data_IF_566638249077
#
_entry.id   IF_566638249077
#
_cell.length_a   1.000
_cell.length_b   1.000
_cell.length_c   1.000
_cell.angle_alpha   90.00
_cell.angle_beta   90.00
_cell.angle_gamma   90.00
#
_symmetry.space_group_name_H-M   'P 1'
#
loop_
_entity.id
_entity.type
_entity.pdbx_description
1 polymer ?
#
# COMPACT_ATOMS: atom_id res chain seq x y z
N UNK A 1 14.53 19.49 -5.04
CA UNK A 1 16.14 19.05 -6.05
C UNK A 1 15.32 17.58 -6.42
N UNK A 2 16.29 17.37 -7.67
CA UNK A 2 15.76 16.04 -8.30
C UNK A 2 17.34 14.92 -8.37
N UNK A 3 16.73 13.59 -8.19
CA UNK A 3 18.30 13.00 -7.95
C UNK A 3 17.75 11.60 -7.98
N UNK A 4 18.10 10.95 -9.28
CA UNK A 4 17.86 9.60 -9.44
C UNK A 4 16.41 9.52 -9.61
N UNK A 5 15.80 10.02 -10.31
CA UNK A 5 14.49 10.26 -10.55
C UNK A 5 13.41 10.26 -9.24
N UNK A 6 14.29 10.87 -8.26
CA UNK A 6 13.00 11.56 -6.93
C UNK A 6 13.51 13.31 -6.54
N UNK A 7 12.35 13.39 -7.12
CA UNK A 7 12.06 14.70 -6.51
C UNK A 7 12.16 15.08 -4.87
N UNK A 8 13.10 15.54 -4.04
CA UNK A 8 12.91 15.88 -2.69
C UNK A 8 12.78 17.37 -2.70
N UNK A 9 11.47 17.33 -1.99
CA UNK A 9 10.86 18.80 -1.41
C UNK A 9 11.30 18.77 -0.06
N UNK A 10 12.12 19.67 0.22
CA UNK A 10 12.26 20.05 1.95
C UNK A 10 11.76 20.84 2.56
N UNK A 11 10.82 21.73 2.35
CA UNK A 11 9.69 22.29 2.33
C UNK A 11 8.53 21.42 2.83
N UNK A 12 8.10 21.00 1.86
CA UNK A 12 6.89 20.35 1.91
C UNK A 12 7.05 19.34 3.26
N UNK A 13 8.73 18.80 3.05
CA UNK A 13 9.03 17.32 3.80
C UNK A 13 8.77 16.30 2.86
N UNK A 14 8.97 16.14 1.26
CA UNK A 14 7.98 14.89 0.57
C UNK A 14 8.94 14.31 -0.02
N UNK A 15 8.87 13.24 -0.16
CA UNK A 15 9.25 12.46 -1.54
C UNK A 15 8.69 11.75 -2.61
N UNK A 16 9.05 12.61 -3.99
CA UNK A 16 7.81 12.05 -5.04
C UNK A 16 8.99 11.55 -5.89
N UNK A 17 8.74 10.50 -6.82
CA UNK A 17 8.94 10.12 -7.87
C UNK A 17 8.44 10.58 -9.06
N UNK A 18 9.53 11.37 -9.72
CA UNK A 18 9.58 12.50 -11.16
C UNK A 18 8.51 12.09 -12.04
N UNK A 19 7.53 12.76 -12.27
CA UNK A 19 6.04 12.38 -13.05
C UNK A 19 6.73 11.56 -14.78
N UNK A 20 7.79 11.76 -15.31
CA UNK A 20 7.87 10.58 -16.48
C UNK A 20 8.26 9.56 -15.92
N UNK A 21 8.93 9.08 -14.83
CA UNK A 21 9.46 7.60 -14.03
C UNK A 21 7.69 7.35 -13.82
N UNK A 22 6.58 7.91 -12.88
CA UNK A 22 5.42 7.75 -12.84
C UNK A 22 4.99 6.96 -14.06
N UNK A 23 4.89 8.02 -14.79
CA UNK A 23 4.48 7.79 -16.17
C UNK A 23 4.98 6.21 -17.18
N UNK A 24 6.49 5.90 -16.99
CA UNK A 24 6.70 4.53 -17.10
C UNK A 24 6.10 3.49 -15.88
N UNK A 25 6.27 3.62 -15.24
CA UNK A 25 5.59 2.55 -14.18
C UNK A 25 4.54 2.18 -14.17
N UNK A 26 3.65 3.52 -14.57
CA UNK A 26 2.14 3.59 -14.70
C UNK A 26 2.09 2.71 -15.76
N UNK A 27 2.28 2.51 -16.86
CA UNK A 27 2.21 1.78 -18.04
C UNK A 27 2.59 0.53 -17.85
N UNK A 28 3.70 0.52 -16.95
CA UNK A 28 4.16 -0.91 -17.01
C UNK A 28 3.40 -1.90 -16.11
N UNK A 29 2.85 -1.47 -15.06
CA UNK A 29 1.51 -1.54 -14.25
C UNK A 29 0.69 -1.84 -15.10
N UNK A 30 -0.12 -1.24 -15.68
CA UNK A 30 -1.31 -1.79 -17.04
C UNK A 30 -0.94 -2.41 -17.52
N UNK A 31 0.01 -2.49 -18.38
CA UNK A 31 0.75 -4.22 -18.61
C UNK A 31 -0.09 -5.34 -18.07
N UNK A 32 0.81 -5.54 -16.77
CA UNK A 32 0.54 -6.61 -16.00
C UNK A 32 -0.82 -6.41 -15.63
N UNK A 33 -1.37 -5.53 -15.26
CA UNK A 33 -3.14 -6.29 -15.21
C UNK A 33 -3.84 -6.76 -16.25
N UNK A 34 -2.86 -6.75 -17.65
CA UNK A 34 -3.78 -7.43 -18.75
C UNK A 34 -3.17 -8.68 -18.91
N UNK A 35 -2.04 -9.12 -18.13
CA UNK A 35 -1.09 -10.60 -18.11
C UNK A 35 -1.39 -11.30 -17.54
N UNK A 36 -1.77 -12.61 -18.33
CA UNK A 36 -1.55 -14.21 -17.69
C UNK A 36 -0.53 -15.02 -16.67
N UNK A 37 0.35 -14.44 -17.61
CA UNK A 37 1.81 -15.11 -17.44
C UNK A 37 3.19 -14.36 -17.60
N UNK A 38 4.09 -14.49 -16.72
CA UNK A 38 4.88 -13.99 -16.70
C UNK A 38 6.51 -14.94 -16.74
N UNK A 39 7.27 -13.99 -17.36
CA UNK A 39 8.99 -14.97 -16.62
C UNK A 39 9.42 -14.31 -15.64
N UNK A 40 10.53 -15.33 -15.48
CA UNK A 40 11.22 -14.53 -14.18
C UNK A 40 11.64 -12.95 -14.64
N UNK A 41 12.49 -13.37 -15.63
CA UNK A 41 12.81 -11.85 -15.82
C UNK A 41 11.84 -10.41 -15.88
N UNK A 42 10.78 -10.90 -16.60
CA UNK A 42 9.74 -9.87 -16.28
C UNK A 42 9.29 -9.43 -14.76
N UNK A 43 9.01 -10.49 -13.90
CA UNK A 43 9.15 -10.84 -12.41
C UNK A 43 9.85 -9.85 -11.69
N UNK A 44 11.02 -9.83 -12.21
CA UNK A 44 12.06 -9.58 -11.33
C UNK A 44 12.05 -7.85 -12.05
N UNK A 45 11.90 -7.51 -13.24
CA UNK A 45 11.72 -6.42 -13.81
C UNK A 45 10.93 -5.18 -12.74
N UNK A 46 9.14 -5.80 -13.10
CA UNK A 46 8.36 -5.28 -12.32
C UNK A 46 8.29 -4.94 -10.72
N UNK A 47 9.47 -5.74 -10.02
CA UNK A 47 9.60 -5.88 -9.00
C UNK A 47 10.43 -4.95 -8.23
N UNK A 48 11.91 -4.66 -9.56
CA UNK A 48 12.54 -3.65 -9.05
C UNK A 48 12.08 -2.15 -9.17
N UNK A 49 11.00 -1.91 -10.21
CA UNK A 49 10.39 -0.38 -10.56
C UNK A 49 9.33 -0.49 -9.26
N UNK A 50 8.63 -1.31 -8.63
CA UNK A 50 7.83 -0.98 -7.52
C UNK A 50 8.16 -0.76 -6.06
N UNK A 51 9.83 -1.29 -5.72
CA UNK A 51 10.12 -1.46 -5.07
C UNK A 51 11.00 -0.14 -4.85
N UNK A 52 11.66 0.36 -6.36
CA UNK A 52 12.08 1.92 -6.50
C UNK A 52 11.18 2.76 -6.47
N UNK A 53 9.56 2.68 -6.70
CA UNK A 53 8.63 3.57 -6.05
C UNK A 53 8.32 3.27 -4.77
N UNK A 54 8.48 1.83 -4.13
CA UNK A 54 8.02 2.17 -2.89
C UNK A 54 8.56 3.04 -1.45
N UNK A 55 10.44 3.58 -2.01
CA UNK A 55 10.71 4.64 -1.44
C UNK A 55 9.80 5.66 -0.93
N UNK A 56 9.20 6.30 -2.12
CA UNK A 56 7.73 7.52 -2.34
C UNK A 56 6.53 6.98 -1.90
N UNK A 57 6.49 5.68 -2.22
CA UNK A 57 5.32 5.44 -1.97
C UNK A 57 4.56 4.00 -0.63
N UNK A 58 5.18 4.60 0.54
CA UNK A 58 5.36 3.93 1.75
C UNK A 58 4.34 2.84 1.57
N UNK A 59 2.95 2.80 1.43
CA UNK A 59 2.41 1.51 1.91
C UNK A 59 2.24 0.85 0.59
N UNK A 60 3.09 0.99 -0.02
CA UNK A 60 3.52 0.19 -1.21
C UNK A 60 4.30 -1.25 -1.12
N UNK A 61 4.78 -1.05 -0.01
CA UNK A 61 5.77 -1.87 0.53
C UNK A 61 5.18 -3.32 0.95
N UNK A 62 4.19 -3.21 1.52
CA UNK A 62 3.12 -4.34 1.80
C UNK A 62 3.30 -5.24 0.29
N UNK A 63 2.90 -4.73 -0.54
CA UNK A 63 2.31 -5.26 -1.88
C UNK A 63 3.92 -6.16 -2.72
N UNK A 64 4.88 -5.29 -2.30
CA UNK A 64 6.37 -5.79 -2.61
C UNK A 64 6.53 -6.47 -2.04
N UNK A 65 6.70 -6.60 -0.37
CA UNK A 65 6.60 -8.18 -0.19
C UNK A 65 5.92 -9.48 -0.48
N UNK A 66 4.64 -9.57 -1.38
CA UNK A 66 4.39 -10.28 -1.62
C UNK A 66 4.60 -10.66 -3.18
N UNK A 67 5.28 -9.73 -4.16
CA UNK A 67 5.57 -10.04 -4.99
C UNK A 67 7.22 -10.55 -4.67
N UNK A 68 7.74 -10.33 -3.91
CA UNK A 68 9.63 -10.75 -3.58
C UNK A 68 8.60 -12.68 -2.73
N UNK A 69 7.95 -12.59 -2.35
CA UNK A 69 7.15 -13.95 -1.95
C UNK A 69 6.98 -14.76 -3.16
N UNK A 70 6.37 -14.74 -4.07
CA UNK A 70 6.05 -15.09 -5.34
C UNK A 70 7.41 -15.53 -6.71
N UNK A 71 8.62 -14.33 -6.18
CA UNK A 71 9.62 -14.42 -6.87
C UNK A 71 10.52 -15.43 -6.69
N UNK A 72 10.52 -16.26 -4.90
CA UNK A 72 11.30 -16.95 -4.13
C UNK A 72 10.73 -18.25 -4.50
N UNK A 73 9.25 -18.54 -4.46
CA UNK A 73 8.38 -19.35 -5.08
C UNK A 73 8.89 -19.83 -6.54
N UNK A 74 9.24 -18.95 -7.19
CA UNK A 74 9.41 -19.29 -8.77
C UNK A 74 10.61 -19.67 -8.54
N UNK A 75 12.08 -18.92 -8.14
CA UNK A 75 12.83 -19.78 -7.93
C UNK A 75 12.94 -20.92 -7.23
N UNK A 76 12.86 -21.72 -6.71
CA UNK A 76 12.34 -22.95 -5.52
C UNK A 76 11.89 -23.93 -7.06
N UNK A 77 11.92 -23.57 -7.56
CA UNK A 77 11.00 -24.64 -8.74
C UNK A 77 11.24 -24.21 -10.08
N UNK A 78 12.47 -23.61 -10.36
CA UNK A 78 13.43 -23.91 -11.74
C UNK A 78 14.35 -24.44 -11.14
N UNK A 79 14.62 -24.93 -10.28
CA UNK A 79 16.08 -25.85 -9.99
C UNK A 79 15.91 -27.18 -10.84
N UNK A 80 14.04 -27.40 -11.18
CA UNK A 80 14.25 -28.81 -11.94
C UNK A 80 14.07 -28.78 -12.91
N UNK A 81 13.75 -27.61 -14.26
CA UNK A 81 14.13 -27.57 -15.38
C UNK A 81 14.75 -26.53 -16.32
N UNK A 82 15.63 -27.65 -17.19
CA UNK A 82 16.60 -27.37 -18.52
C UNK A 82 15.95 -26.06 -19.04
N UNK A 83 17.04 -24.81 -18.57
CA UNK A 83 17.12 -23.87 -19.91
C UNK A 83 16.04 -23.19 -20.78
N UNK A 84 14.58 -23.46 -20.57
CA UNK A 84 14.00 -23.02 -21.29
C UNK A 84 13.60 -21.57 -20.66
N UNK A 85 12.66 -19.74 -21.42
CA UNK A 85 11.83 -19.22 -20.61
C UNK A 85 10.67 -19.98 -20.25
N UNK A 86 10.65 -19.84 -18.65
CA UNK A 86 9.48 -20.61 -18.04
C UNK A 86 8.38 -19.07 -18.10
N UNK A 87 7.47 -19.70 -18.40
CA UNK A 87 6.35 -18.84 -18.13
C UNK A 87 5.73 -19.39 -17.08
N UNK A 88 4.99 -18.66 -16.48
CA UNK A 88 4.12 -18.87 -14.89
C UNK A 88 3.00 -18.00 -14.47
N UNK A 89 2.08 -18.23 -14.45
CA UNK A 89 0.66 -17.91 -14.04
C UNK A 89 0.76 -17.16 -13.38
N UNK A 90 0.08 -15.72 -12.98
CA UNK A 90 0.58 -14.97 -12.17
C UNK A 90 -0.74 -14.97 -11.36
N UNK A 91 -0.01 -14.88 -9.78
CA UNK A 91 -1.61 -15.50 -8.61
C UNK A 91 -2.25 -14.24 -8.94
N UNK A 92 -3.56 -14.54 -8.36
CA UNK A 92 -4.93 -13.40 -8.48
C UNK A 92 -4.67 -12.62 -7.44
N UNK A 93 -3.46 -13.05 -5.85
CA UNK A 93 -2.71 -11.90 -5.19
C UNK A 93 -2.17 -10.20 -5.75
N UNK A 94 -1.36 -11.43 -6.45
CA UNK A 94 -0.44 -9.92 -7.30
C UNK A 94 -1.09 -9.09 -8.90
N UNK A 95 -2.14 -10.02 -8.79
CA UNK A 95 -2.96 -9.25 -9.97
C UNK A 95 -3.61 -8.12 -9.27
N UNK A 96 -4.68 -8.56 -7.67
CA UNK A 96 -5.09 -7.40 -7.09
C UNK A 96 -3.50 -6.56 -6.39
N UNK A 97 -2.64 -6.48 -6.36
CA UNK A 97 -1.92 -5.66 -5.98
C UNK A 97 -1.49 -4.96 -7.09
N UNK A 98 -1.21 -5.16 -8.27
CA UNK A 98 -1.48 -4.62 -9.78
C UNK A 98 -2.46 -3.59 -10.21
N UNK A 99 -3.56 -4.04 -9.44
CA UNK A 99 -4.69 -2.88 -9.61
C UNK A 99 -4.57 -2.07 -8.02
N UNK A 100 -4.02 -1.87 -7.16
CA UNK A 100 -3.82 -1.17 -5.91
C UNK A 100 -2.09 -0.82 -6.39
N UNK A 101 -1.32 -0.98 -6.87
CA UNK A 101 -0.69 -0.03 -8.02
C UNK A 101 -1.04 0.75 -9.01
N UNK A 102 -1.81 0.00 -9.79
CA UNK A 102 -3.04 1.51 -10.89
C UNK A 102 -3.43 2.60 -10.37
N UNK A 103 -4.39 2.05 -9.21
CA UNK A 103 -5.38 3.15 -8.50
C UNK A 103 -4.68 4.19 -7.27
N UNK A 104 -3.28 3.83 -6.73
CA UNK A 104 -2.94 4.40 -5.85
C UNK A 104 -1.34 4.82 -6.44
N UNK A 105 -0.79 4.77 -7.20
CA UNK A 105 0.97 5.14 -7.45
C UNK A 105 0.79 6.61 -7.86
N UNK A 106 -0.11 7.71 -8.57
CA UNK A 106 -0.24 8.75 -8.33
C UNK A 106 -0.86 9.40 -7.67
N UNK A 107 -1.65 8.83 -6.41
CA UNK A 107 -2.34 9.51 -5.73
C UNK A 107 -1.54 9.70 -4.40
N UNK A 108 -0.47 8.77 -4.48
CA UNK A 108 0.22 8.57 -3.03
C UNK A 108 1.91 9.16 -3.12
N UNK A 109 2.05 9.41 -4.60
CA UNK A 109 3.05 10.03 -4.95
C UNK A 109 3.57 11.34 -4.28
N UNK A 110 4.37 11.58 -3.58
CA UNK A 110 4.46 12.89 -2.81
C UNK A 110 3.55 12.67 -2.03
N UNK A 111 2.78 12.12 -1.33
CA UNK A 111 2.27 11.96 -0.17
C UNK A 111 3.27 11.21 1.01
N UNK A 112 4.11 10.68 0.88
CA UNK A 112 5.26 10.32 1.51
C UNK A 112 6.37 11.09 2.54
N UNK A 113 6.02 11.68 3.65
CA UNK A 113 6.60 12.35 4.34
C UNK A 113 8.25 12.02 4.46
N UNK A 114 9.02 12.40 4.62
CA UNK A 114 10.63 12.23 4.73
C UNK A 114 10.76 11.57 6.72
N UNK A 115 11.13 10.43 6.51
CA UNK A 115 11.62 10.08 7.85
C UNK A 115 12.82 10.50 8.68
N UNK A 116 12.40 12.00 8.92
CA UNK A 116 13.52 12.44 9.97
C UNK A 116 13.76 11.65 10.99
N UNK A 117 14.79 10.75 11.38
CA UNK A 117 14.77 10.13 12.31
C UNK A 117 14.57 10.34 13.68
N UNK A 118 14.37 11.70 13.98
CA UNK A 118 13.66 12.39 15.27
C UNK A 118 12.31 12.17 14.94
N UNK A 119 11.77 11.15 15.82
CA UNK A 119 10.37 11.16 16.02
C UNK A 119 9.90 12.05 16.89
N UNK A 120 9.40 13.57 16.16
CA UNK A 120 8.71 14.06 16.96
C UNK A 120 7.16 13.47 17.86
N UNK A 121 6.32 14.69 18.69
CA UNK A 121 5.47 14.06 18.84
C UNK A 121 4.43 13.95 17.78
N UNK A 122 3.53 12.92 17.62
CA UNK A 122 2.30 13.02 16.83
C UNK A 122 1.70 14.71 16.38
N UNK A 123 1.63 14.70 15.30
CA UNK A 123 0.79 15.99 15.15
C UNK A 123 -0.91 15.82 15.52
N UNK A 124 -1.18 14.41 15.31
CA UNK A 124 -2.81 13.97 15.90
C UNK A 124 -2.36 12.98 15.97
N UNK A 125 -3.57 12.61 17.12
CA UNK A 125 -3.54 11.26 17.61
C UNK A 125 -5.27 10.71 18.24
N UNK A 126 -5.50 9.57 17.52
CA UNK A 126 -6.66 8.85 18.02
C UNK A 126 -6.49 7.67 18.08
N UNK A 127 -7.64 7.27 19.00
CA UNK A 127 -7.92 5.75 19.84
C UNK A 127 -9.31 5.82 19.36
N UNK A 128 -9.35 3.91 18.46
CA UNK A 128 -10.66 3.41 18.77
C UNK A 128 -10.68 2.04 19.43
N UNK A 129 -11.66 2.09 20.37
CA UNK A 129 -11.86 0.47 20.20
C UNK A 129 -13.49 -0.18 19.90
N UNK A 130 -13.42 -1.17 19.84
CA UNK A 130 -14.70 -2.17 19.48
C UNK A 130 -15.19 -2.97 19.91
N UNK A 131 -16.46 -3.40 19.90
CA UNK A 131 -16.96 -4.44 20.67
C UNK A 131 -17.72 -5.78 19.82
N UNK A 132 -18.75 -6.24 20.11
CA UNK A 132 -19.23 -7.52 19.20
C UNK A 132 -20.77 -6.60 18.81
N UNK A 133 -21.13 -5.48 19.35
CA UNK A 133 -22.18 -4.60 19.44
C UNK A 133 -22.23 -3.34 18.14
N UNK A 134 -20.85 -2.63 18.91
CA UNK A 134 -20.55 -1.32 18.51
C UNK A 134 -19.32 -1.17 18.46
N UNK A 135 -18.89 0.46 18.17
CA UNK A 135 -17.52 0.80 18.15
C UNK A 135 -17.46 2.02 17.91
N UNK A 136 -15.96 3.13 18.55
CA UNK A 136 -16.18 4.21 18.54
C UNK A 136 -14.70 5.22 18.30
N UNK A 137 -14.70 6.25 18.52
CA UNK A 137 -12.96 6.59 18.52
C UNK A 137 -13.01 7.98 18.58
N UNK A 138 -11.93 8.82 19.31
CA UNK A 138 -11.72 9.25 19.80
C UNK A 138 -10.36 10.57 19.40
N UNK A 139 -10.31 11.70 19.49
CA UNK A 139 -9.12 12.65 18.96
C UNK A 139 -9.58 13.38 20.12
N UNK A 140 -7.80 14.65 19.96
CA UNK A 140 -8.35 15.95 21.33
C UNK A 140 -9.22 16.56 20.92
N UNK A 141 -10.20 16.70 20.25
CA UNK A 141 -11.40 17.41 20.15
C UNK A 141 -12.60 16.86 20.11
N UNK A 142 -12.29 15.40 19.05
CA UNK A 142 -13.93 14.80 18.42
C UNK A 142 -13.90 13.56 19.28
N UNK A 143 -15.11 12.87 19.07
CA UNK A 143 -15.48 11.75 19.61
C UNK A 143 -16.79 10.79 18.75
N UNK A 144 -16.61 10.01 18.27
CA UNK A 144 -18.01 9.12 17.78
C UNK A 144 -17.95 8.16 18.38
N UNK A 145 -19.18 7.91 18.05
CA UNK A 145 -19.66 6.06 18.54
C UNK A 145 -20.99 5.31 17.45
N UNK A 146 -20.67 4.49 17.19
CA UNK A 146 -22.04 4.01 16.67
C UNK A 146 -22.35 2.05 17.05
N UNK A 147 -23.74 1.73 16.78
CA UNK A 147 -23.54 0.46 16.69
C UNK A 147 -23.62 -0.47 15.66
N UNK A 148 -23.40 -1.23 15.40
CA UNK A 148 -23.09 -2.06 14.33
C UNK A 148 -24.01 -2.24 13.60
N UNK A 149 -24.25 -2.09 12.29
CA UNK A 149 -25.00 -2.52 11.72
C UNK A 149 -25.91 -4.02 11.87
N UNK A 150 -27.09 -4.58 11.70
CA UNK A 150 -27.80 -5.86 11.85
C UNK A 150 -27.19 -7.30 10.83
N UNK A 151 -26.61 -6.21 9.64
CA UNK A 151 -25.64 -7.68 8.69
C UNK A 151 -23.99 -7.43 9.23
N UNK A 152 -23.44 -6.95 9.98
CA UNK A 152 -22.05 -7.01 10.37
C UNK A 152 -22.45 -7.72 11.74
N UNK A 153 -23.00 -7.59 12.54
CA UNK A 153 -23.16 -8.70 13.91
C UNK A 153 -23.53 -10.08 13.15
N UNK A 154 -24.45 -10.24 12.57
CA UNK A 154 -24.96 -11.62 11.81
C UNK A 154 -23.94 -12.39 11.57
N UNK A 155 -22.83 -11.06 11.13
CA UNK A 155 -21.11 -12.22 10.17
C UNK A 155 -20.84 -12.78 11.05
N UNK A 156 -20.54 -12.11 12.45
CA UNK A 156 -19.97 -12.66 14.10
C UNK A 156 -18.61 -13.03 13.62
N UNK A 157 -18.38 -12.09 12.96
CA UNK A 157 -16.50 -11.24 12.66
C UNK A 157 -16.02 -11.52 14.25
N UNK A 158 -14.62 -11.69 13.93
CA UNK A 158 -13.92 -11.92 14.68
C UNK A 158 -13.28 -10.09 15.38
N UNK A 159 -13.41 -10.31 16.89
CA UNK A 159 -12.69 -8.75 17.42
C UNK A 159 -11.33 -7.65 16.37
N UNK A 160 -10.77 -8.69 16.22
CA UNK A 160 -9.76 -7.75 15.30
C UNK A 160 -10.58 -6.92 14.41
N UNK A 161 -11.59 -7.69 13.38
CA UNK A 161 -11.70 -7.49 11.99
C UNK A 161 -12.91 -5.85 12.47
N UNK A 162 -13.38 -6.17 13.87
CA UNK A 162 -14.59 -5.17 14.07
C UNK A 162 -13.36 -3.86 14.71
N UNK A 163 -12.63 -3.87 15.18
CA UNK A 163 -11.64 -2.60 15.39
C UNK A 163 -10.72 -2.13 14.58
N UNK A 164 -10.33 -3.39 12.70
CA UNK A 164 -10.07 -2.88 11.84
C UNK A 164 -10.83 -1.94 11.49
N UNK A 165 -12.16 -2.37 11.42
CA UNK A 165 -13.46 -1.72 11.18
C UNK A 165 -13.69 -0.67 11.87
N UNK A 166 -13.37 -0.10 13.21
CA UNK A 166 -13.88 1.07 13.60
C UNK A 166 -12.61 1.89 13.52
N UNK A 167 -11.19 1.42 13.34
CA UNK A 167 -10.09 2.28 12.40
C UNK A 167 -10.57 2.74 11.00
N UNK A 168 -11.29 2.08 10.47
CA UNK A 168 -11.44 2.40 9.08
C UNK A 168 -12.63 3.69 8.77
N UNK A 169 -13.90 3.90 9.97
CA UNK A 169 -14.65 4.81 10.58
C UNK A 169 -13.57 5.81 10.78
N UNK A 170 -13.23 5.66 11.51
CA UNK A 170 -12.21 7.15 12.43
C UNK A 170 -11.44 7.72 10.86
N UNK A 171 -10.70 6.80 10.13
CA UNK A 171 -10.53 7.47 8.63
C UNK A 171 -11.14 8.29 7.98
N UNK A 172 -12.59 6.93 7.51
CA UNK A 172 -13.40 7.88 6.81
C UNK A 172 -13.27 9.20 7.36
N UNK A 173 -14.16 9.29 8.59
CA UNK A 173 -14.18 10.68 9.22
C UNK A 173 -13.20 11.69 9.29
N UNK A 174 -11.94 11.30 9.77
CA UNK A 174 -11.30 12.11 9.97
C UNK A 174 -10.01 12.14 8.90
N UNK A 175 -10.18 11.47 7.82
CA UNK A 175 -8.67 11.58 7.14
C UNK A 175 -8.69 12.84 6.15
N UNK A 176 -9.38 13.16 5.91
CA UNK A 176 -8.84 14.30 5.45
C UNK A 176 -9.00 15.38 6.23
N UNK A 177 -8.63 15.47 7.41
CA UNK A 177 -7.99 16.47 8.46
C UNK A 177 -7.03 15.93 8.98
N UNK A 178 -6.39 14.63 8.85
CA UNK A 178 -5.19 14.15 8.93
C UNK A 178 -4.35 14.20 7.85
N UNK A 179 -4.21 14.61 6.34
CA UNK A 179 -4.37 14.83 5.32
C UNK A 179 -2.37 15.19 5.57
N UNK A 180 -1.62 14.45 5.20
CA UNK A 180 -0.26 15.58 5.44
C UNK A 180 0.36 15.57 7.09
N UNK A 181 -0.30 14.83 7.52
CA UNK A 181 -0.45 15.35 9.61
C UNK A 181 0.28 13.86 9.60
N UNK A 182 1.52 13.55 10.99
CA UNK A 182 1.85 11.93 11.31
C UNK A 182 1.05 12.34 12.46
N UNK A 183 0.86 10.88 12.47
CA UNK A 183 -0.29 10.14 13.38
C UNK A 183 0.62 8.64 14.02
#
# INVERSE_FOLDING_TARGET
MEFLGITVDTVKLTLEVTSDRVLEISLLVQAWLRKKKASLRELQSILGELHFVSTCVRPGRSFVSRLLNWLRSAYSSNVVGNGHKIYRKIPVEVQKDSLWWHRFLSSYNGVSMMSLEDWSSPDEIFSSDACLEGFGAITSNQYFHAVFPSDITKDQLHINCLELLAIVVAVKIWGKHFAGKKF
#
